data_IF_414523008296
#
_entry.id   IF_414523008296
#
_cell.length_a   1.000
_cell.length_b   1.000
_cell.length_c   1.000
_cell.angle_alpha   90.00
_cell.angle_beta   90.00
_cell.angle_gamma   90.00
#
_symmetry.space_group_name_H-M   'P 1'
#
loop_
_entity.id
_entity.type
_entity.pdbx_description
1 polymer ?
#
# COMPACT_ATOMS: atom_id res chain seq x y z
N UNK A 1 -15.23 12.98 20.02
CA UNK A 1 -14.61 12.17 19.31
C UNK A 1 -13.17 11.65 19.98
N UNK A 2 -13.53 10.37 20.29
CA UNK A 2 -12.42 10.28 21.72
C UNK A 2 -10.90 9.72 20.72
N UNK A 3 -9.57 9.80 21.33
CA UNK A 3 -8.45 8.93 20.56
C UNK A 3 -8.67 7.85 20.08
N UNK A 4 -9.72 7.02 20.74
CA UNK A 4 -10.03 5.47 19.95
C UNK A 4 -10.46 5.15 18.80
N UNK A 5 -11.04 6.89 18.78
CA UNK A 5 -11.85 6.77 17.20
C UNK A 5 -10.93 7.28 16.12
N UNK A 6 -10.19 8.08 16.71
CA UNK A 6 -9.40 9.02 16.08
C UNK A 6 -8.06 8.28 15.55
N UNK A 7 -7.41 7.49 15.95
CA UNK A 7 -6.09 6.31 15.45
C UNK A 7 -7.03 5.27 14.28
N UNK A 8 -7.96 4.56 14.34
CA UNK A 8 -8.24 3.76 13.09
C UNK A 8 -8.88 4.72 11.96
N UNK A 9 -9.32 5.58 12.04
CA UNK A 9 -9.61 6.76 11.03
C UNK A 9 -8.81 7.07 10.30
N UNK A 10 -7.27 7.81 11.08
CA UNK A 10 -6.25 8.05 10.70
C UNK A 10 -5.43 6.71 9.84
N UNK A 11 -5.17 5.93 10.67
CA UNK A 11 -4.80 4.57 9.90
C UNK A 11 -5.68 3.81 8.72
N UNK A 12 -6.71 3.53 8.65
CA UNK A 12 -7.95 3.76 7.85
C UNK A 12 -7.70 4.43 5.97
N UNK A 13 -7.29 6.11 6.13
CA UNK A 13 -7.06 7.06 5.98
C UNK A 13 -5.68 6.77 5.21
N UNK A 14 -5.09 6.26 6.05
CA UNK A 14 -3.46 5.90 5.44
C UNK A 14 -3.74 4.78 4.21
N UNK A 15 -4.28 3.77 4.82
CA UNK A 15 -4.22 2.38 4.08
C UNK A 15 -4.94 2.52 2.29
N UNK A 16 -6.12 3.62 2.68
CA UNK A 16 -6.94 4.09 1.30
C UNK A 16 -5.87 5.03 0.74
N UNK A 17 -5.51 5.65 0.80
CA UNK A 17 -4.16 6.59 0.13
C UNK A 17 -3.02 5.68 -0.22
N UNK A 18 -2.25 4.58 0.38
CA UNK A 18 -1.36 3.96 -0.02
C UNK A 18 -1.55 2.43 -0.83
N UNK A 19 -2.98 2.00 -0.78
CA UNK A 19 -3.75 0.86 -1.25
C UNK A 19 -3.92 1.70 -2.45
N UNK A 20 -4.35 3.14 -2.77
CA UNK A 20 -5.00 3.67 -4.56
C UNK A 20 -3.65 3.69 -4.56
N UNK A 21 -2.42 4.25 -4.34
CA UNK A 21 -1.03 4.75 -5.00
C UNK A 21 -0.64 2.64 -5.30
N UNK A 22 -0.75 1.73 -4.93
CA UNK A 22 -0.26 0.55 -5.70
C UNK A 22 -1.49 0.08 -6.25
N UNK A 23 -2.67 0.16 -6.29
CA UNK A 23 -3.39 -0.42 -7.50
C UNK A 23 -3.46 0.47 -9.26
N UNK A 24 -3.48 2.22 -8.46
CA UNK A 24 -3.73 2.57 -9.61
C UNK A 24 -2.21 3.20 -10.05
N UNK A 25 -1.45 3.34 -9.29
CA UNK A 25 -0.02 4.21 -9.49
C UNK A 25 0.85 2.77 -9.37
N UNK A 26 0.65 1.82 -10.26
CA UNK A 26 1.61 0.79 -9.74
C UNK A 26 2.79 1.23 -10.51
N UNK A 27 3.37 1.85 -11.50
CA UNK A 27 4.67 2.30 -11.89
C UNK A 27 5.47 3.11 -11.18
N UNK A 28 4.78 3.63 -10.48
CA UNK A 28 5.43 4.58 -9.59
C UNK A 28 5.75 3.66 -8.37
N UNK A 29 4.60 2.57 -8.02
CA UNK A 29 5.49 1.56 -6.75
C UNK A 29 6.38 1.05 -6.89
N UNK A 30 6.66 0.66 -7.96
CA UNK A 30 7.63 0.26 -9.38
C UNK A 30 8.90 1.01 -9.12
N UNK A 31 8.78 1.87 -9.39
CA UNK A 31 10.13 2.75 -9.71
C UNK A 31 10.68 3.15 -8.17
N UNK A 32 9.80 3.30 -7.43
CA UNK A 32 10.35 3.19 -6.05
C UNK A 32 10.88 2.17 -5.26
N UNK A 33 9.86 0.94 -5.59
CA UNK A 33 10.80 -0.58 -5.36
C UNK A 33 12.09 -0.28 -5.94
N UNK A 34 12.78 -0.12 -7.04
CA UNK A 34 13.41 -0.03 -7.74
C UNK A 34 14.55 0.63 -7.14
N UNK A 35 14.47 2.00 -7.13
CA UNK A 35 15.47 2.94 -6.09
C UNK A 35 15.87 2.45 -4.59
N UNK A 36 14.65 1.70 -4.23
CA UNK A 36 14.87 1.00 -2.62
C UNK A 36 16.08 -0.25 -3.30
N UNK A 37 15.79 -0.79 -4.28
CA UNK A 37 16.46 -2.06 -4.66
C UNK A 37 17.89 -1.32 -5.20
N UNK A 38 17.95 -0.31 -5.34
CA UNK A 38 19.50 0.19 -5.78
C UNK A 38 20.23 0.38 -4.65
N UNK A 39 19.72 1.02 -4.24
CA UNK A 39 20.31 1.25 -2.44
C UNK A 39 21.01 0.50 -1.33
N UNK A 40 19.91 -0.84 -1.75
CA UNK A 40 19.89 -1.72 -0.35
C UNK A 40 20.28 -3.06 -0.79
N UNK A 41 19.60 -3.72 -1.84
CA UNK A 41 19.53 -4.90 -2.57
C UNK A 41 21.51 -5.43 -2.93
N UNK A 42 21.38 -6.43 -2.32
CA UNK A 42 22.79 -7.39 -2.80
C UNK A 42 22.69 -7.32 -4.28
N UNK A 43 21.86 -7.27 -5.05
CA UNK A 43 21.93 -7.42 -6.59
C UNK A 43 21.12 -6.22 -7.07
N UNK A 44 21.50 -5.01 -6.85
CA UNK A 44 20.76 -3.75 -7.15
C UNK A 44 20.48 -4.20 -8.88
N UNK A 45 19.22 -3.38 -9.65
CA UNK A 45 18.59 -2.99 -10.72
C UNK A 45 19.66 -3.02 -12.54
N UNK A 46 20.82 -1.94 -11.21
CA UNK A 46 21.92 -1.63 -12.23
C UNK A 46 22.43 -2.81 -12.67
N UNK A 47 22.87 -3.33 -11.83
CA UNK A 47 23.96 -4.84 -12.24
C UNK A 47 23.18 -5.89 -12.69
N UNK A 48 21.77 -6.39 -12.50
CA UNK A 48 21.04 -7.41 -13.52
C UNK A 48 19.94 -6.88 -13.59
N UNK A 49 19.79 -6.06 -14.82
CA UNK A 49 18.57 -5.62 -15.21
C UNK A 49 17.58 -6.63 -16.05
N UNK A 50 17.91 -7.68 -16.45
CA UNK A 50 17.31 -8.86 -16.94
C UNK A 50 16.28 -9.53 -15.84
N UNK A 51 16.48 -9.66 -14.98
CA UNK A 51 15.97 -10.45 -13.39
C UNK A 51 15.11 -9.48 -13.39
N UNK A 52 15.44 -8.17 -13.16
CA UNK A 52 13.92 -7.31 -12.74
C UNK A 52 13.09 -6.94 -14.12
N UNK A 53 13.14 -7.15 -15.08
CA UNK A 53 12.46 -6.97 -15.98
C UNK A 53 11.74 -8.38 -16.44
N UNK A 54 12.28 -9.23 -16.11
CA UNK A 54 11.31 -10.62 -16.09
C UNK A 54 10.82 -10.97 -14.81
N UNK A 55 11.07 -10.55 -13.69
CA UNK A 55 10.20 -10.49 -12.59
C UNK A 55 8.84 -8.73 -12.78
N UNK A 56 9.06 -8.42 -13.64
CA UNK A 56 8.45 -7.19 -13.65
C UNK A 56 6.69 -7.16 -12.88
N UNK A 57 6.38 -8.04 -14.02
CA UNK A 57 4.98 -8.28 -14.19
C UNK A 57 4.70 -8.98 -12.53
N UNK A 58 5.32 -9.90 -12.43
CA UNK A 58 5.39 -10.52 -10.92
C UNK A 58 5.09 -9.49 -9.57
N UNK A 59 6.13 -8.54 -9.82
CA UNK A 59 6.05 -7.68 -8.80
C UNK A 59 4.50 -6.74 -8.96
N UNK A 60 4.67 -5.99 -10.58
CA UNK A 60 3.50 -5.29 -10.63
C UNK A 60 2.18 -6.02 -10.29
N UNK A 61 1.64 -7.41 -10.08
CA UNK A 61 0.76 -8.57 -9.57
C UNK A 61 0.43 -8.08 -7.73
N UNK A 62 1.90 -8.28 -7.36
CA UNK A 62 2.34 -8.16 -5.87
C UNK A 62 1.50 -6.79 -5.26
N UNK A 63 1.92 -5.71 -6.24
CA UNK A 63 1.54 -4.51 -5.71
C UNK A 63 -0.32 -4.28 -5.81
N UNK A 64 -0.40 -4.77 -7.26
CA UNK A 64 -1.81 -4.82 -6.84
C UNK A 64 -2.59 -5.50 -6.05
N UNK A 65 -2.26 -7.10 -5.63
CA UNK A 65 -3.07 -7.26 -4.40
C UNK A 65 -2.49 -6.72 -2.81
N UNK A 66 -1.46 -6.56 -3.09
CA UNK A 66 -1.32 -5.73 -1.50
C UNK A 66 -2.25 -4.39 -1.38
N UNK A 67 -2.12 -3.64 -2.56
CA UNK A 67 -3.08 -2.30 -2.86
C UNK A 67 -4.20 -2.76 -2.68
N UNK A 68 -5.61 -4.03 -3.19
CA UNK A 68 -6.35 -4.16 -3.03
C UNK A 68 -6.84 -4.40 -1.63
N UNK A 69 -5.82 -5.60 -0.40
CA UNK A 69 -5.76 -5.47 0.33
C UNK A 69 -5.73 -4.45 1.48
N UNK A 70 -5.07 -3.52 1.31
CA UNK A 70 -5.12 -2.44 1.87
C UNK A 70 -5.70 -1.40 1.80
N UNK A 71 -6.63 -1.25 0.51
CA UNK A 71 -8.25 -0.43 0.35
C UNK A 71 -9.22 -1.42 1.12
N UNK A 72 -9.52 -2.64 1.05
CA UNK A 72 -9.98 -3.14 1.83
C UNK A 72 -10.22 -2.87 3.25
N UNK A 73 -8.87 -3.09 3.93
CA UNK A 73 -8.57 -2.60 4.98
C UNK A 73 -8.80 -1.41 5.77
N UNK A 74 -8.72 -0.63 4.91
CA UNK A 74 -8.68 0.81 5.00
C UNK A 74 -9.90 1.29 5.20
N UNK A 75 -10.80 0.94 3.95
CA UNK A 75 -12.30 0.87 3.93
C UNK A 75 -13.30 0.88 5.78
N UNK A 76 -12.73 -1.03 5.91
CA UNK A 76 -13.11 -1.63 6.97
C UNK A 76 -12.85 -0.97 8.53
N UNK A 77 -11.60 -0.14 8.06
CA UNK A 77 -11.19 0.68 9.51
C UNK A 77 -11.96 1.66 9.52
N UNK A 78 -12.31 2.61 8.45
CA UNK A 78 -12.86 3.96 8.58
C UNK A 78 -14.66 3.45 8.58
N UNK A 79 -14.97 2.27 8.34
CA UNK A 79 -16.15 1.83 8.25
C UNK A 79 -16.78 1.58 10.14
N UNK A 80 -15.69 1.17 10.83
CA UNK A 80 -15.60 0.29 12.22
C UNK A 80 -15.68 1.95 13.29
N UNK A 81 -14.57 2.91 12.84
CA UNK A 81 -14.31 4.28 13.24
C UNK A 81 -16.07 5.01 12.95
N UNK A 82 -16.62 4.75 11.82
CA UNK A 82 -17.72 5.78 11.62
C UNK A 82 -19.27 4.71 12.45
N UNK A 83 -19.19 3.77 12.77
CA UNK A 83 -19.88 3.03 13.36
C UNK A 83 -19.43 2.85 15.10
N UNK A 84 -18.61 3.51 15.28
CA UNK A 84 -17.90 3.62 16.52
C UNK A 84 -18.77 5.26 17.45
N UNK A 85 -18.68 5.95 15.99
CA UNK A 85 -19.26 7.24 16.20
C UNK A 85 -20.26 7.52 16.49
N UNK A 86 -21.55 6.90 15.79
CA UNK A 86 -22.91 6.32 15.97
C UNK A 86 -23.50 5.46 16.76
N UNK A 87 -22.43 4.56 17.14
CA UNK A 87 -23.44 3.44 17.90
C UNK A 87 -22.69 3.43 19.61
N UNK A 88 -21.80 4.13 19.57
CA UNK A 88 -20.93 4.53 21.24
C UNK A 88 -21.43 5.70 21.68
N UNK A 89 -22.39 6.48 21.20
CA UNK A 89 -23.13 7.72 21.34
C UNK A 89 -24.56 7.02 22.44
#
# INVERSE_FOLDING_TARGET
MSLQLIAPAVLGLACLVVGYVLVFRVETALAVQEKYAEAASSTPPSENPEYYEETHEHRRWTFYLGGMVLLAVGTLLIAAAVYGTFSVE
#
